data_IF_899268740840
#
_entry.id   IF_899268740840
#
_cell.length_a   1.000
_cell.length_b   1.000
_cell.length_c   1.000
_cell.angle_alpha   90.00
_cell.angle_beta   90.00
_cell.angle_gamma   90.00
#
_symmetry.space_group_name_H-M   'P 1'
#
loop_
_entity.id
_entity.type
_entity.pdbx_description
1 polymer ?
#
# COMPACT_ATOMS: atom_id res chain seq x y z
N UNK A 1 6.89 -9.22 17.28
CA UNK A 1 5.89 -8.84 18.38
C UNK A 1 7.07 -8.41 19.37
N UNK A 2 7.17 -7.24 19.31
CA UNK A 2 8.32 -6.34 20.48
C UNK A 2 7.61 -6.84 21.40
N UNK A 3 8.44 -7.85 22.75
CA UNK A 3 8.24 -8.07 24.00
C UNK A 3 8.79 -6.95 24.54
N UNK A 4 8.24 -5.92 24.81
CA UNK A 4 8.38 -4.92 26.07
C UNK A 4 8.27 -5.34 27.22
N UNK A 5 8.85 -6.62 27.97
CA UNK A 5 8.49 -7.25 29.34
C UNK A 5 9.67 -7.56 29.67
N UNK A 6 11.23 -7.02 29.50
CA UNK A 6 12.11 -7.54 30.04
C UNK A 6 13.26 -6.76 30.96
N UNK A 7 12.70 -5.40 30.95
CA UNK A 7 13.12 -4.69 32.21
C UNK A 7 12.95 -3.87 32.97
N UNK A 8 11.92 -4.33 34.23
CA UNK A 8 12.45 -3.90 35.65
C UNK A 8 12.01 -5.14 36.46
N UNK A 9 13.36 -5.22 37.61
CA UNK A 9 13.06 -6.34 38.11
C UNK A 9 12.49 -5.61 39.48
N UNK A 10 10.95 -5.56 39.34
CA UNK A 10 10.27 -5.25 40.55
C UNK A 10 8.85 -5.44 39.69
N UNK A 11 8.05 -6.29 40.25
CA UNK A 11 6.40 -6.31 40.22
C UNK A 11 5.78 -5.77 40.12
N UNK A 12 5.60 -4.17 39.01
CA UNK A 12 5.18 -2.96 39.21
C UNK A 12 3.34 -3.35 39.05
N UNK A 13 2.64 -3.51 40.11
CA UNK A 13 1.52 -3.35 40.64
C UNK A 13 0.92 -2.35 39.26
N UNK A 14 0.16 -2.52 38.37
CA UNK A 14 -0.08 -0.94 37.88
C UNK A 14 -1.20 -0.08 38.15
N UNK A 15 -1.74 0.83 38.53
CA UNK A 15 -2.88 1.28 39.21
C UNK A 15 -3.97 0.96 38.83
N UNK A 16 -5.15 0.78 39.80
CA UNK A 16 -6.03 0.14 39.65
C UNK A 16 -7.08 0.33 37.97
N UNK A 17 -6.62 1.81 38.21
CA UNK A 17 -7.40 2.61 37.14
C UNK A 17 -6.89 2.62 35.81
N UNK A 18 -5.83 2.29 35.67
CA UNK A 18 -4.98 2.09 34.71
C UNK A 18 -5.54 0.18 34.01
N UNK A 19 -5.30 -0.64 35.02
CA UNK A 19 -5.52 -1.93 34.79
C UNK A 19 -6.70 -2.16 34.26
N UNK A 20 -8.11 -1.43 34.60
CA UNK A 20 -9.44 -1.81 34.36
C UNK A 20 -9.35 -0.87 32.73
N UNK A 21 -8.15 -0.19 32.72
CA UNK A 21 -8.66 0.33 31.31
C UNK A 21 -8.01 -0.65 30.30
N UNK A 22 -6.88 -1.25 30.52
CA UNK A 22 -6.29 -2.41 29.71
C UNK A 22 -6.82 -3.57 29.64
N UNK A 23 -7.52 -3.89 30.48
CA UNK A 23 -8.35 -5.11 30.57
C UNK A 23 -9.34 -4.76 29.41
N UNK A 24 -9.84 -3.91 28.76
CA UNK A 24 -10.54 -3.47 27.47
C UNK A 24 -10.12 -3.96 26.26
N UNK A 25 -8.58 -3.68 26.07
CA UNK A 25 -7.97 -3.98 24.96
C UNK A 25 -7.37 -5.35 24.86
N UNK A 26 -7.78 -6.57 26.26
CA UNK A 26 -7.41 -7.75 26.01
C UNK A 26 -8.38 -8.40 25.45
N UNK A 27 -7.81 -9.22 24.36
CA UNK A 27 -8.44 -9.90 23.50
C UNK A 27 -8.10 -11.57 23.71
N UNK A 28 -9.21 -11.97 24.42
CA UNK A 28 -8.81 -14.08 24.64
C UNK A 28 -8.97 -14.36 23.22
N UNK A 29 -8.21 -15.57 23.17
CA UNK A 29 -8.08 -16.52 21.84
C UNK A 29 -9.00 -16.38 21.55
N UNK A 30 -10.43 -17.22 22.07
CA UNK A 30 -11.55 -17.64 21.71
C UNK A 30 -12.11 -16.20 21.16
N UNK A 31 -11.90 -14.54 21.36
CA UNK A 31 -12.90 -14.01 20.98
C UNK A 31 -12.01 -13.39 19.91
N UNK A 32 -10.34 -13.64 19.26
CA UNK A 32 -10.12 -13.83 17.93
C UNK A 32 -10.13 -14.84 17.16
N UNK A 33 -10.43 -15.94 17.50
CA UNK A 33 -11.39 -16.97 16.63
C UNK A 33 -12.21 -16.69 15.79
N UNK A 34 -13.40 -16.17 16.72
CA UNK A 34 -14.85 -15.65 16.26
C UNK A 34 -14.72 -14.65 15.84
N UNK A 35 -13.51 -13.49 15.63
CA UNK A 35 -13.36 -12.42 14.36
C UNK A 35 -12.56 -12.68 13.39
N UNK A 36 -11.85 -14.25 13.97
CA UNK A 36 -11.25 -14.46 12.44
C UNK A 36 -12.30 -15.23 11.60
N UNK A 37 -13.19 -16.08 11.97
CA UNK A 37 -13.99 -16.42 11.11
C UNK A 37 -15.77 -15.87 10.75
N UNK A 38 -15.52 -14.37 11.37
CA UNK A 38 -16.40 -13.13 11.10
C UNK A 38 -15.85 -12.54 9.52
N UNK A 39 -14.93 -12.56 9.94
CA UNK A 39 -13.80 -11.82 8.41
C UNK A 39 -13.02 -12.89 7.28
N UNK A 40 -13.92 -14.78 7.53
CA UNK A 40 -13.69 -15.32 6.74
C UNK A 40 -15.04 -15.04 6.31
N UNK A 41 -16.17 -15.01 6.56
CA UNK A 41 -17.52 -15.03 6.39
C UNK A 41 -17.51 -13.83 5.26
N UNK A 42 -16.87 -12.48 5.73
CA UNK A 42 -17.19 -10.72 5.09
C UNK A 42 -16.49 -11.69 3.41
N UNK A 43 -15.26 -12.33 3.63
CA UNK A 43 -14.45 -11.92 2.51
C UNK A 43 -15.43 -13.21 1.43
N UNK A 44 -15.58 -14.33 1.76
CA UNK A 44 -16.66 -15.50 1.07
C UNK A 44 -17.87 -14.65 0.46
N UNK A 45 -18.84 -13.76 1.35
CA UNK A 45 -19.10 -13.13 0.29
C UNK A 45 -19.40 -11.90 -0.43
N UNK A 46 -18.12 -11.36 0.07
CA UNK A 46 -17.53 -10.26 -0.93
C UNK A 46 -16.75 -10.96 -1.95
N UNK A 47 -16.31 -11.88 -2.28
CA UNK A 47 -15.71 -12.57 -3.63
C UNK A 47 -17.20 -13.11 -4.18
N UNK A 48 -18.34 -13.69 -3.86
CA UNK A 48 -19.81 -13.75 -4.37
C UNK A 48 -20.63 -12.52 -4.57
N UNK A 49 -20.48 -11.35 -4.09
CA UNK A 49 -21.23 -10.46 -4.41
C UNK A 49 -21.06 -8.88 -4.25
N UNK A 50 -19.45 -9.27 -4.21
CA UNK A 50 -18.88 -7.86 -3.95
C UNK A 50 -19.03 -6.69 -2.76
N UNK A 51 -19.24 -5.05 -3.05
CA UNK A 51 -19.24 -4.31 -2.16
C UNK A 51 -21.19 -4.21 -1.86
N UNK A 52 -22.09 -5.41 -2.35
CA UNK A 52 -23.49 -5.27 -2.91
C UNK A 52 -24.14 -6.22 -1.06
N UNK A 53 -22.99 -6.85 -0.69
CA UNK A 53 -23.59 -8.20 0.01
C UNK A 53 -22.45 -8.48 1.27
N UNK A 54 -21.19 -7.73 0.79
CA UNK A 54 -20.06 -7.87 1.70
C UNK A 54 -19.77 -5.74 2.25
N UNK A 55 -19.04 -6.06 3.88
CA UNK A 55 -18.08 -5.17 4.27
C UNK A 55 -17.07 -5.14 3.48
N UNK A 56 -16.61 -6.04 2.90
CA UNK A 56 -15.22 -6.47 2.85
C UNK A 56 -15.44 -6.85 0.98
N UNK A 57 -15.31 -5.98 -0.02
CA UNK A 57 -16.11 -5.83 -0.97
C UNK A 57 -15.14 -7.06 -2.28
N UNK A 58 -13.66 -7.07 -1.56
CA UNK A 58 -13.12 -8.25 -2.24
C UNK A 58 -12.60 -8.33 -4.01
N UNK A 59 -12.36 -6.78 -4.25
CA UNK A 59 -12.46 -6.30 -5.89
C UNK A 59 -10.72 -6.87 -6.31
N UNK A 60 -11.45 -7.39 -7.40
CA UNK A 60 -10.53 -7.97 -8.41
C UNK A 60 -9.01 -6.74 -8.79
N UNK A 61 -7.89 -7.64 -8.41
CA UNK A 61 -6.75 -6.60 -9.09
C UNK A 61 -6.75 -6.73 -10.12
N UNK A 62 -6.66 -7.50 -10.84
CA UNK A 62 -6.77 -7.98 -12.82
C UNK A 62 -5.20 -8.46 -12.85
N UNK A 63 -4.59 -8.72 -11.85
CA UNK A 63 -2.90 -9.39 -11.58
C UNK A 63 -3.21 -10.77 -11.52
N UNK A 64 -2.88 -11.51 -12.76
CA UNK A 64 -3.18 -12.62 -13.91
C UNK A 64 -2.03 -13.84 -13.01
N UNK A 65 -0.96 -13.67 -12.60
CA UNK A 65 -0.39 -14.35 -12.32
C UNK A 65 0.67 -13.65 -11.04
N UNK A 66 1.16 -14.43 -9.82
CA UNK A 66 2.13 -14.35 -9.35
C UNK A 66 3.98 -14.28 -9.93
N UNK A 67 4.57 -13.40 -9.71
CA UNK A 67 5.98 -13.24 -10.39
C UNK A 67 6.45 -14.57 -10.61
N UNK A 68 7.26 -15.19 -11.14
CA UNK A 68 7.87 -16.58 -11.43
C UNK A 68 9.45 -16.54 -11.55
N UNK A 69 9.85 -14.85 -10.86
CA UNK A 69 11.57 -14.57 -10.63
C UNK A 69 12.44 -14.38 -12.32
N UNK A 70 11.64 -14.79 -13.23
CA UNK A 70 12.02 -14.60 -14.49
C UNK A 70 11.98 -13.21 -15.05
N UNK A 71 11.45 -12.13 -14.56
CA UNK A 71 10.91 -10.82 -15.13
C UNK A 71 12.05 -9.99 -14.75
N UNK A 72 12.61 -9.41 -16.37
CA UNK A 72 13.21 -8.66 -16.85
C UNK A 72 13.49 -7.27 -16.84
N UNK A 73 14.20 -6.04 -17.08
CA UNK A 73 13.94 -5.19 -17.70
C UNK A 73 14.16 -3.80 -16.32
N UNK A 74 13.42 -2.88 -17.13
CA UNK A 74 13.48 -1.48 -15.87
C UNK A 74 11.62 -1.14 -16.25
N UNK A 75 11.47 -0.48 -15.14
CA UNK A 75 10.15 -0.26 -14.75
C UNK A 75 10.23 1.12 -14.19
N UNK A 76 9.24 1.93 -13.87
CA UNK A 76 8.97 2.66 -13.32
C UNK A 76 7.83 2.81 -11.91
N UNK A 77 7.97 2.96 -10.84
CA UNK A 77 6.63 2.73 -9.84
C UNK A 77 6.68 3.89 -9.23
N UNK A 78 5.27 4.54 -9.76
CA UNK A 78 4.95 5.93 -8.67
C UNK A 78 4.06 5.63 -7.72
N UNK A 79 4.66 5.96 -6.69
CA UNK A 79 3.90 5.16 -5.07
C UNK A 79 3.27 6.63 -4.77
N UNK A 80 1.81 6.60 -4.90
CA UNK A 80 1.08 8.03 -3.85
C UNK A 80 0.33 7.81 -2.72
N UNK A 81 1.02 7.81 -1.41
CA UNK A 81 0.13 7.61 -0.51
C UNK A 81 0.06 8.95 0.47
N UNK A 82 -0.92 9.38 0.35
CA UNK A 82 -0.98 10.32 1.53
C UNK A 82 -0.51 11.83 0.64
N UNK A 83 0.46 12.67 1.35
CA UNK A 83 1.01 13.53 0.71
C UNK A 83 2.07 13.54 0.69
N UNK A 84 3.14 11.88 0.53
CA UNK A 84 4.36 11.90 0.07
C UNK A 84 3.94 11.51 -1.40
N UNK A 85 4.96 11.23 -2.23
CA UNK A 85 5.14 10.59 -3.26
C UNK A 85 6.49 10.10 -3.87
N UNK A 86 6.47 9.53 -4.01
CA UNK A 86 7.94 8.36 -4.51
C UNK A 86 8.08 7.71 -5.72
N UNK A 87 8.65 7.83 -6.36
CA UNK A 87 9.18 7.93 -7.85
C UNK A 87 10.23 6.46 -7.52
N UNK A 88 10.05 5.52 -8.52
CA UNK A 88 11.23 4.45 -8.48
C UNK A 88 11.09 3.86 -10.08
N UNK A 89 12.75 3.78 -9.96
CA UNK A 89 13.26 2.91 -11.34
C UNK A 89 13.49 1.67 -10.80
N UNK A 90 13.08 0.67 -10.78
CA UNK A 90 13.61 -0.86 -11.21
C UNK A 90 13.95 -1.17 -12.42
N UNK A 91 15.29 -2.21 -11.47
CA UNK A 91 15.31 -3.12 -12.64
C UNK A 91 15.51 -4.48 -12.16
N UNK A 92 14.80 -4.95 -12.95
CA UNK A 92 14.68 -6.25 -12.72
C UNK A 92 15.42 -7.62 -13.60
N UNK A 93 16.56 -8.36 -12.62
CA UNK A 93 17.45 -9.23 -13.56
C UNK A 93 17.11 -10.63 -13.85
N UNK A 94 15.98 -11.28 -13.59
CA UNK A 94 15.36 -12.40 -13.84
C UNK A 94 16.70 -13.00 -12.99
N UNK A 95 15.64 -14.92 -12.81
CA UNK A 95 16.51 -15.65 -12.32
C UNK A 95 16.45 -15.50 -10.74
N UNK A 96 15.21 -15.05 -10.05
CA UNK A 96 15.12 -15.06 -8.39
C UNK A 96 16.05 -13.89 -8.47
N UNK A 97 16.96 -13.58 -9.07
CA UNK A 97 17.98 -11.71 -8.41
C UNK A 97 16.85 -10.48 -7.93
N UNK A 98 17.80 -10.19 -6.91
CA UNK A 98 16.72 -9.53 -6.26
C UNK A 98 17.05 -8.02 -6.67
N UNK A 99 15.90 -7.16 -7.34
CA UNK A 99 16.08 -6.45 -8.01
C UNK A 99 16.74 -4.97 -7.33
N UNK A 100 17.52 -4.57 -8.35
CA UNK A 100 17.51 -2.79 -8.32
C UNK A 100 16.88 -1.75 -7.77
N UNK A 101 17.07 -0.53 -7.49
CA UNK A 101 16.22 0.41 -7.32
C UNK A 101 16.48 1.95 -6.97
N UNK A 102 16.52 2.35 -7.79
CA UNK A 102 16.84 3.68 -7.16
C UNK A 102 15.15 4.64 -7.25
N UNK A 103 15.38 5.19 -5.76
CA UNK A 103 14.04 6.07 -5.23
C UNK A 103 14.18 7.37 -5.14
N UNK A 104 13.33 8.44 -5.59
CA UNK A 104 13.00 9.48 -5.22
C UNK A 104 11.89 9.75 -4.40
N UNK A 105 11.84 10.56 -3.45
CA UNK A 105 10.73 11.02 -2.50
C UNK A 105 10.25 12.24 -3.05
N UNK A 106 9.27 13.15 -3.01
CA UNK A 106 8.51 14.23 -2.95
C UNK A 106 7.68 14.46 -2.24
N UNK A 107 7.27 15.58 -1.88
CA UNK A 107 5.78 16.01 -0.85
C UNK A 107 5.48 17.14 -1.41
N UNK A 108 3.98 16.63 -1.48
CA UNK A 108 2.76 17.45 -2.15
C UNK A 108 2.78 18.62 -1.30
N UNK A 109 2.55 19.88 -2.00
CA UNK A 109 2.05 21.27 -1.34
C UNK A 109 0.73 21.15 -1.14
N UNK A 110 0.60 21.51 -0.02
CA UNK A 110 -0.88 21.78 0.75
C UNK A 110 -1.96 22.07 -0.57
N UNK A 111 -1.76 23.11 -0.66
CA UNK A 111 -2.16 23.88 -2.68
C UNK A 111 -2.59 22.92 -3.52
N UNK A 112 -1.79 21.79 -3.77
CA UNK A 112 -1.59 20.79 -4.89
C UNK A 112 -2.82 19.55 -4.34
N UNK A 113 -2.94 19.16 -3.07
CA UNK A 113 -3.71 18.35 -2.06
C UNK A 113 -4.48 18.69 -2.31
N UNK A 114 -5.20 19.97 -2.03
CA UNK A 114 -6.66 20.47 -2.40
C UNK A 114 -6.73 20.89 -3.65
N UNK A 115 -6.18 21.24 -4.86
CA UNK A 115 -6.36 21.53 -6.31
C UNK A 115 -6.86 20.85 -6.91
N UNK A 116 -7.40 20.95 -8.08
CA UNK A 116 -7.25 20.27 -8.95
C UNK A 116 -7.11 19.21 -9.45
N UNK A 117 -7.64 18.12 -10.29
CA UNK A 117 -6.74 17.38 -10.36
C UNK A 117 -5.72 17.44 -11.36
N UNK A 118 -5.81 18.10 -12.67
CA UNK A 118 -4.61 18.53 -13.17
C UNK A 118 -3.37 19.30 -12.73
N UNK A 119 -3.59 19.81 -11.57
CA UNK A 119 -2.47 20.24 -10.52
C UNK A 119 -2.01 19.15 -9.76
N UNK A 120 -2.49 18.13 -9.21
CA UNK A 120 -1.77 16.69 -9.03
C UNK A 120 -1.37 16.47 -9.95
N UNK A 121 -1.91 15.98 -11.07
CA UNK A 121 -0.68 14.92 -12.25
C UNK A 121 0.32 15.45 -12.70
N UNK A 122 0.06 16.98 -12.79
CA UNK A 122 0.94 18.09 -13.28
C UNK A 122 2.45 17.72 -12.42
N UNK A 123 2.18 17.94 -11.16
CA UNK A 123 2.98 17.76 -9.95
C UNK A 123 3.56 16.58 -10.24
N UNK A 124 2.85 15.57 -10.11
CA UNK A 124 3.17 14.21 -10.32
C UNK A 124 4.52 13.95 -11.39
N UNK A 125 3.68 14.68 -13.18
CA UNK A 125 4.43 14.41 -13.59
C UNK A 125 6.15 15.43 -14.07
N UNK A 126 5.94 16.49 -13.10
CA UNK A 126 7.45 17.19 -13.49
C UNK A 126 8.30 16.40 -12.22
N UNK A 127 7.93 16.20 -11.44
CA UNK A 127 8.33 15.03 -10.29
C UNK A 127 9.59 14.05 -11.24
N UNK A 128 8.24 13.28 -11.99
CA UNK A 128 9.07 12.09 -12.61
C UNK A 128 9.85 12.52 -14.24
N UNK A 129 9.76 13.46 -14.61
CA UNK A 129 10.79 14.26 -15.58
C UNK A 129 12.09 14.80 -14.90
N UNK A 130 11.92 15.33 -13.84
CA UNK A 130 13.43 15.64 -13.02
C UNK A 130 13.81 14.66 -12.26
N UNK A 131 13.15 13.29 -12.01
CA UNK A 131 13.52 11.52 -11.97
C UNK A 131 14.68 11.51 -13.09
N UNK A 132 13.61 11.31 -14.40
CA UNK A 132 14.19 10.86 -15.38
C UNK A 132 15.43 11.44 -15.91
N UNK A 133 15.28 12.29 -16.09
CA UNK A 133 16.76 13.61 -16.10
C UNK A 133 17.57 13.29 -15.52
N UNK A 134 17.40 13.20 -14.29
CA UNK A 134 18.99 12.78 -13.31
C UNK A 134 19.27 11.39 -13.33
N UNK A 135 18.30 10.25 -14.16
CA UNK A 135 19.03 8.96 -14.08
C UNK A 135 19.23 8.61 -15.86
N UNK A 136 19.26 9.55 -16.44
CA UNK A 136 19.59 9.63 -18.18
C UNK A 136 18.61 8.94 -19.03
N UNK A 137 17.14 8.72 -18.35
CA UNK A 137 16.23 7.78 -19.07
C UNK A 137 15.02 8.75 -19.49
N UNK A 138 15.12 10.08 -19.34
CA UNK A 138 13.96 11.50 -19.99
C UNK A 138 13.75 10.99 -21.44
N UNK A 139 14.43 10.37 -22.11
CA UNK A 139 13.67 9.78 -23.78
C UNK A 139 13.52 8.30 -24.05
N UNK A 140 13.16 7.17 -22.51
CA UNK A 140 13.49 6.15 -22.76
C UNK A 140 11.62 5.59 -22.94
N UNK A 141 11.25 4.80 -23.30
CA UNK A 141 9.86 4.20 -23.44
C UNK A 141 9.94 3.26 -22.19
N UNK A 142 9.75 3.54 -20.91
CA UNK A 142 9.47 2.31 -19.78
C UNK A 142 8.03 2.45 -19.79
N UNK A 143 7.59 1.12 -18.88
CA UNK A 143 6.56 0.64 -18.61
C UNK A 143 6.46 1.65 -17.29
N UNK A 144 5.06 1.80 -16.87
CA UNK A 144 4.96 2.73 -15.67
C UNK A 144 4.03 1.54 -14.59
N UNK A 145 4.14 1.55 -13.54
CA UNK A 145 3.10 1.32 -12.63
C UNK A 145 2.55 1.93 -11.95
N UNK A 146 1.61 2.31 -11.33
CA UNK A 146 0.79 3.86 -10.76
C UNK A 146 -0.01 2.64 -9.26
N UNK A 147 1.06 3.20 -8.11
CA UNK A 147 0.36 2.47 -7.05
C UNK A 147 -0.33 3.45 -6.54
N UNK A 148 -1.59 3.40 -6.84
CA UNK A 148 -2.82 4.63 -6.67
C UNK A 148 -3.89 4.21 -5.25
N UNK A 149 -3.08 4.54 -3.86
CA UNK A 149 -3.90 4.26 -2.51
C UNK A 149 -5.14 4.62 -2.34
N UNK A 150 -6.08 4.52 -3.08
CA UNK A 150 -7.36 5.36 -2.60
C UNK A 150 -8.30 4.10 -3.36
N UNK A 151 -9.68 4.32 -2.98
CA UNK A 151 -10.40 3.08 -2.86
C UNK A 151 -11.05 4.01 -4.21
N UNK A 152 -10.92 2.70 -5.08
CA UNK A 152 -10.78 2.20 -6.42
C UNK A 152 -11.54 1.39 -6.93
N UNK A 153 -12.46 1.33 -8.17
CA UNK A 153 -13.21 0.62 -9.11
C UNK A 153 -12.48 -0.05 -10.04
N UNK A 154 -11.31 -1.23 -10.12
CA UNK A 154 -10.59 -1.75 -11.10
C UNK A 154 -11.29 -1.76 -12.48
N UNK A 155 -11.81 -1.31 -13.62
CA UNK A 155 -11.67 -1.82 -14.88
C UNK A 155 -11.33 -2.85 -15.27
N UNK A 156 -9.73 -2.43 -15.41
CA UNK A 156 -8.54 -3.10 -16.39
C UNK A 156 -7.49 -2.96 -15.33
N UNK A 157 -6.45 -3.69 -15.48
CA UNK A 157 -4.95 -3.62 -14.65
C UNK A 157 -4.04 -2.09 -15.47
N UNK A 158 -4.97 -1.29 -16.24
CA UNK A 158 -4.45 -0.04 -16.70
C UNK A 158 -5.84 0.82 -16.75
N UNK A 159 -6.60 0.41 -16.23
CA UNK A 159 -7.99 1.57 -15.75
C UNK A 159 -8.76 1.68 -14.78
N UNK A 160 -8.82 2.28 -13.75
CA UNK A 160 -9.64 2.11 -12.24
C UNK A 160 -10.25 4.05 -12.68
N UNK A 161 -11.38 3.76 -11.66
CA UNK A 161 -12.34 4.51 -11.25
C UNK A 161 -12.63 5.09 -10.13
N UNK A 162 -11.84 6.18 -9.58
CA UNK A 162 -11.68 6.73 -8.16
C UNK A 162 -13.36 6.57 -7.62
N UNK A 163 -13.51 6.16 -6.28
CA UNK A 163 -14.66 6.31 -5.16
C UNK A 163 -15.42 7.28 -4.72
#
# INVERSE_FOLDING_TARGET
>A
MLNILFLFPTVMTLPEEVGKTLEQFYIEDGVLHEISEKIQDELVQGLEGGASKSSIAMLPSFVPALPDGNEIGKYIAIDLSGRNLRIMLLTLKGSNQEPEQINHNYVFPASVMKGTGDQLFTFIVNCLMKFLNEVNLLNASLPVGFVFSYPCELLSIRSARLL
#
